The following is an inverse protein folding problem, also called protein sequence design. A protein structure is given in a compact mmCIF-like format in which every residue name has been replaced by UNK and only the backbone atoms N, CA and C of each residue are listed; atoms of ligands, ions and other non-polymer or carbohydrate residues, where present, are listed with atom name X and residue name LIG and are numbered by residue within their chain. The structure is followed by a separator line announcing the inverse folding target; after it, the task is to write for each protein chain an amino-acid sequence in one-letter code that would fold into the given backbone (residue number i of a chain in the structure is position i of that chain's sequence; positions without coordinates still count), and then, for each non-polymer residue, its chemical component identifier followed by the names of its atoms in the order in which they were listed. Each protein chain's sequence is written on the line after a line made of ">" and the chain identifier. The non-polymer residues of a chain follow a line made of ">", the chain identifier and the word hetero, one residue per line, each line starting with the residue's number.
data_IF_532364242548
#
_entry.id   IF_532364242548
#
_cell.length_a   1.000
_cell.length_b   1.000
_cell.length_c   1.000
_cell.angle_alpha   90.00
_cell.angle_beta   90.00
_cell.angle_gamma   90.00
#
_symmetry.space_group_name_H-M   'P 1'
#
loop_
_entity.id
_entity.type
_entity.pdbx_description
1 polymer ?
#
# COMPACT_ATOMS: atom_id res chain seq x y z
N UNK A 1 19.44 20.16 18.22
CA UNK A 1 18.17 19.65 19.17
C UNK A 1 17.82 18.70 18.99
N UNK A 2 17.51 17.68 17.15
CA UNK A 2 17.24 15.92 17.34
C UNK A 2 18.60 15.41 18.12
N UNK A 3 19.91 15.81 17.50
CA UNK A 3 21.01 15.08 18.42
C UNK A 3 21.23 15.18 19.58
N UNK A 4 20.13 15.42 20.23
CA UNK A 4 20.55 15.80 21.86
C UNK A 4 19.46 14.46 22.56
N UNK A 5 18.98 13.90 21.86
CA UNK A 5 17.99 12.51 21.97
C UNK A 5 18.64 11.45 21.51
N UNK A 6 18.15 10.25 22.51
CA UNK A 6 18.79 9.11 21.75
C UNK A 6 17.58 8.26 21.22
N UNK A 7 17.79 7.97 19.85
CA UNK A 7 16.82 7.12 18.84
C UNK A 7 17.22 5.85 18.75
N UNK A 8 17.83 5.14 19.85
CA UNK A 8 18.64 3.73 19.67
C UNK A 8 17.36 2.54 19.52
N UNK A 9 16.15 3.09 20.05
CA UNK A 9 15.21 2.40 20.31
C UNK A 9 14.04 2.29 19.47
N UNK A 10 14.50 2.72 18.69
CA UNK A 10 13.48 3.00 17.12
C UNK A 10 13.51 2.54 16.07
N UNK A 11 12.47 1.13 15.95
CA UNK A 11 11.93 -0.09 15.31
C UNK A 11 11.40 0.68 13.90
N UNK A 12 11.97 1.61 13.21
CA UNK A 12 11.20 1.80 11.97
C UNK A 12 12.44 2.70 11.04
N UNK A 13 12.56 2.11 9.84
CA UNK A 13 13.57 2.77 8.94
C UNK A 13 12.81 3.96 8.13
N UNK A 14 13.61 5.38 8.06
CA UNK A 14 13.04 6.53 7.79
C UNK A 14 13.74 6.48 5.86
N UNK A 15 12.42 6.60 5.65
CA UNK A 15 12.19 6.53 3.67
C UNK A 15 11.82 7.92 3.13
N UNK A 16 12.92 8.40 3.12
CA UNK A 16 12.89 10.19 2.39
C UNK A 16 13.05 10.14 1.21
N UNK A 17 12.22 11.33 -0.13
CA UNK A 17 12.35 11.98 -0.88
C UNK A 17 12.74 13.75 -0.50
N UNK A 18 13.57 13.65 -1.54
CA UNK A 18 14.50 15.22 -1.29
C UNK A 18 14.34 15.72 -2.86
N UNK A 19 13.67 16.93 -3.35
CA UNK A 19 14.30 17.13 -4.71
C UNK A 19 15.44 17.55 -4.90
N UNK A 20 15.71 16.66 -5.97
CA UNK A 20 17.17 16.65 -6.69
C UNK A 20 17.81 15.57 -7.69
N UNK A 21 19.08 15.68 -8.04
CA UNK A 21 19.44 14.47 -8.81
C UNK A 21 20.79 13.80 -8.00
N UNK A 22 20.25 12.60 -7.74
CA UNK A 22 21.28 11.33 -7.27
C UNK A 22 21.91 10.36 -7.71
N UNK A 23 23.14 9.87 -7.36
CA UNK A 23 23.42 8.70 -7.95
C UNK A 23 22.61 7.33 -7.57
N UNK A 24 22.14 6.53 -8.17
CA UNK A 24 21.01 5.69 -7.92
C UNK A 24 21.81 4.64 -6.75
N UNK A 25 23.31 4.66 -6.63
CA UNK A 25 24.36 3.68 -5.91
C UNK A 25 23.88 4.06 -4.37
N UNK A 26 23.43 5.60 -4.62
CA UNK A 26 24.00 6.21 -2.55
C UNK A 26 22.60 5.30 -1.90
N UNK A 27 21.91 5.12 -2.43
CA UNK A 27 20.67 4.42 -1.79
C UNK A 27 19.99 4.68 -1.04
N UNK A 28 19.92 6.73 -0.86
CA UNK A 28 19.58 7.64 0.33
C UNK A 28 18.29 8.00 0.16
N UNK A 29 17.75 7.83 -0.89
CA UNK A 29 16.05 8.52 -1.55
C UNK A 29 15.19 7.97 -2.24
N UNK A 30 14.29 8.26 -1.85
CA UNK A 30 12.87 7.58 -2.53
C UNK A 30 12.97 6.28 -3.03
N UNK A 31 13.24 5.53 -4.32
CA UNK A 31 12.67 4.24 -4.26
C UNK A 31 14.11 3.54 -4.49
N UNK A 32 15.07 4.08 -4.80
CA UNK A 32 16.96 3.48 -4.56
C UNK A 32 16.83 3.13 -2.81
N UNK A 33 16.62 4.13 -1.90
CA UNK A 33 16.41 3.39 -0.35
C UNK A 33 15.49 2.57 -0.30
N UNK A 34 14.23 2.67 -0.60
CA UNK A 34 13.61 1.55 -0.42
C UNK A 34 14.15 0.16 -1.10
N UNK A 35 14.04 0.18 -2.60
CA UNK A 35 15.08 -0.99 -2.91
C UNK A 35 16.43 -1.69 -1.78
N UNK A 36 16.94 -0.63 -1.65
CA UNK A 36 18.36 -1.08 -0.73
C UNK A 36 17.40 -1.72 0.71
N UNK A 37 16.39 -1.04 1.55
CA UNK A 37 15.97 -1.44 3.10
C UNK A 37 15.33 -3.00 2.60
N UNK A 38 14.54 -3.02 1.69
CA UNK A 38 13.49 -4.47 0.46
C UNK A 38 14.54 -5.44 0.50
N UNK A 39 15.93 -5.16 0.29
CA UNK A 39 16.63 -6.21 -0.09
C UNK A 39 17.03 -7.70 1.01
N UNK A 40 16.73 -7.52 2.42
CA UNK A 40 16.75 -8.67 3.70
C UNK A 40 15.38 -9.22 3.84
N UNK A 41 13.88 -8.55 3.14
CA UNK A 41 13.23 -9.17 3.48
C UNK A 41 12.10 -10.26 3.02
N UNK A 42 12.00 -11.33 3.19
CA UNK A 42 11.75 -12.44 2.91
C UNK A 42 10.60 -12.57 1.52
N UNK A 43 10.82 -13.79 0.49
CA UNK A 43 10.18 -13.67 -0.71
C UNK A 43 8.68 -14.39 0.05
N UNK A 44 7.88 -14.04 0.31
CA UNK A 44 6.23 -14.72 0.67
C UNK A 44 5.94 -15.41 -0.77
N UNK A 45 5.48 -16.75 -0.86
CA UNK A 45 4.80 -16.96 -1.92
C UNK A 45 3.54 -16.78 -1.97
N UNK A 46 3.34 -16.42 -3.45
CA UNK A 46 2.04 -16.17 -3.96
C UNK A 46 1.45 -14.80 -3.43
N UNK A 47 2.43 -13.64 -3.20
CA UNK A 47 2.41 -12.50 -3.02
C UNK A 47 2.10 -11.56 -3.28
N UNK A 48 1.61 -10.22 -3.05
CA UNK A 48 1.24 -9.16 -3.98
C UNK A 48 1.42 -8.39 -3.42
N UNK A 49 2.09 -7.36 -3.83
CA UNK A 49 2.46 -5.37 -3.84
C UNK A 49 1.29 -5.11 -3.76
N UNK A 50 0.88 -4.03 -2.98
CA UNK A 50 -0.36 -3.30 -2.31
C UNK A 50 0.23 -1.90 -2.19
N UNK A 51 -0.03 -1.24 -2.92
CA UNK A 51 -0.10 0.32 -3.25
C UNK A 51 -1.45 1.25 -2.91
N UNK A 52 -1.99 1.23 -1.76
CA UNK A 52 -2.44 2.47 -1.07
C UNK A 52 -2.29 3.87 -0.94
N UNK A 53 -2.75 5.02 -2.01
CA UNK A 53 -2.60 6.13 -2.28
C UNK A 53 -3.55 7.15 -1.79
N UNK A 54 -3.71 8.20 -1.94
CA UNK A 54 -4.77 9.40 -2.20
C UNK A 54 -4.67 10.34 -3.76
N UNK A 55 -3.56 9.96 -4.60
CA UNK A 55 -3.19 11.38 -5.87
C UNK A 55 -3.21 10.38 -6.75
N UNK A 56 -4.11 10.36 -7.54
CA UNK A 56 -3.26 9.57 -9.02
C UNK A 56 -3.10 10.50 -10.26
N UNK A 57 -1.53 10.67 -10.36
CA UNK A 57 -0.52 11.80 -10.76
C UNK A 57 -1.01 10.62 -12.98
N UNK A 58 -0.41 11.26 -13.61
CA UNK A 58 -0.01 10.93 -14.99
C UNK A 58 1.22 10.10 -14.60
N UNK A 59 1.15 8.96 -14.17
CA UNK A 59 2.70 8.23 -14.19
C UNK A 59 2.56 7.43 -15.86
N UNK A 60 3.90 7.62 -16.36
CA UNK A 60 4.22 6.52 -17.49
C UNK A 60 4.29 5.07 -17.17
N UNK A 61 3.83 4.12 -17.82
CA UNK A 61 3.61 2.30 -17.98
C UNK A 61 4.83 2.13 -17.37
N UNK A 62 6.18 2.89 -17.94
CA UNK A 62 7.37 2.48 -17.83
C UNK A 62 7.75 2.75 -16.04
N UNK A 63 6.90 3.65 -15.42
CA UNK A 63 7.58 3.76 -14.46
C UNK A 63 6.62 3.17 -13.04
N UNK A 64 5.59 3.02 -13.36
CA UNK A 64 4.49 2.02 -12.87
C UNK A 64 5.28 0.68 -12.53
N UNK A 65 5.89 -0.14 -13.89
CA UNK A 65 6.60 -1.20 -13.69
C UNK A 65 7.80 -1.18 -12.61
N UNK A 66 8.92 0.16 -13.09
CA UNK A 66 9.65 0.34 -12.11
C UNK A 66 9.44 0.99 -10.61
N UNK A 67 8.75 1.29 -10.50
CA UNK A 67 8.35 1.14 -8.98
C UNK A 67 7.78 0.29 -8.53
N UNK A 68 6.70 -0.43 -9.21
CA UNK A 68 6.49 -2.02 -8.48
C UNK A 68 7.04 -2.91 -8.35
N UNK A 69 8.42 -3.09 -9.16
CA UNK A 69 9.57 -3.59 -9.44
C UNK A 69 10.29 -3.05 -8.10
N UNK A 70 10.65 -1.82 -7.37
CA UNK A 70 11.33 -1.39 -6.46
C UNK A 70 10.29 -1.94 -4.85
N UNK A 71 9.13 -2.25 -5.12
CA UNK A 71 8.36 -2.42 -4.25
C UNK A 71 8.15 -4.00 -4.04
N UNK A 72 8.93 -4.28 -5.03
CA UNK A 72 8.64 -5.97 -5.14
C UNK A 72 10.32 -6.71 -4.63
N UNK A 73 11.35 -5.66 -4.60
CA UNK A 73 12.39 -6.30 -4.35
C UNK A 73 11.80 -7.06 -2.88
N UNK A 74 13.32 -8.34 -2.72
CA UNK A 74 13.21 -9.81 -1.71
C UNK A 74 14.32 -9.85 -1.50
N UNK A 75 15.34 -10.65 -0.87
CA UNK A 75 15.90 -11.47 -0.08
C UNK A 75 16.31 -12.59 -1.56
N UNK A 76 14.79 -13.11 -1.83
CA UNK A 76 15.43 -13.86 -3.44
C UNK A 76 15.72 -13.10 -4.46
N UNK A 77 16.63 -12.95 -5.33
CA UNK A 77 16.29 -12.25 -6.24
C UNK A 77 15.86 -12.86 -7.47
N UNK A 78 15.56 -14.21 -7.17
CA UNK A 78 15.13 -14.98 -8.42
C UNK A 78 13.57 -14.65 -8.67
N UNK A 79 13.15 -14.20 -7.49
CA UNK A 79 11.49 -13.55 -7.60
C UNK A 79 11.32 -12.06 -7.97
N UNK A 80 12.02 -11.20 -8.52
CA UNK A 80 12.27 -9.88 -8.83
C UNK A 80 12.21 -10.17 -10.51
N UNK A 81 11.60 -11.20 -10.98
CA UNK A 81 11.63 -11.68 -12.50
C UNK A 81 10.74 -10.47 -13.10
N UNK A 82 10.76 -9.72 -13.81
CA UNK A 82 9.76 -9.06 -14.66
C UNK A 82 8.41 -8.91 -14.96
N UNK A 83 8.43 -10.64 -15.18
CA UNK A 83 6.98 -11.10 -15.53
C UNK A 83 6.67 -11.71 -14.18
N UNK A 84 6.60 -12.03 -13.29
CA UNK A 84 6.46 -12.19 -12.20
C UNK A 84 5.93 -10.81 -11.64
N UNK A 85 6.28 -10.13 -11.39
CA UNK A 85 6.20 -8.33 -11.15
C UNK A 85 5.07 -7.80 -11.71
N UNK A 86 4.73 -7.74 -13.28
CA UNK A 86 4.15 -7.63 -14.00
C UNK A 86 2.19 -7.71 -13.53
N UNK A 87 1.92 -9.11 -12.51
CA UNK A 87 0.82 -9.39 -12.97
C UNK A 87 0.57 -9.37 -11.28
N UNK A 88 1.41 -8.77 -10.21
CA UNK A 88 0.71 -9.18 -8.88
C UNK A 88 0.68 -8.15 -8.10
N UNK A 89 0.65 -6.56 -8.75
CA UNK A 89 0.22 -5.32 -7.69
C UNK A 89 -1.14 -4.96 -7.87
N UNK A 90 -1.71 -4.78 -6.55
CA UNK A 90 -2.99 -4.26 -6.31
C UNK A 90 -2.28 -2.47 -5.95
N UNK A 91 -3.70 -1.99 -6.68
CA UNK A 91 -3.95 -0.67 -6.18
C UNK A 91 -5.30 -0.22 -5.58
N UNK A 92 -5.06 0.32 -4.10
CA UNK A 92 -5.93 0.36 -3.80
C UNK A 92 -6.59 1.98 -3.86
N UNK A 93 -7.95 2.43 -4.18
CA UNK A 93 -8.30 3.48 -4.93
C UNK A 93 -9.74 3.80 -4.70
N UNK A 94 -10.45 4.94 -3.76
CA UNK A 94 -11.81 4.71 -3.81
C UNK A 94 -12.20 4.99 -5.30
N UNK A 95 -13.83 4.40 -5.10
CA UNK A 95 -14.61 4.54 -6.17
C UNK A 95 -15.40 5.84 -5.74
N UNK A 96 -16.21 6.33 -7.01
CA UNK A 96 -17.03 7.38 -7.02
C UNK A 96 -17.86 7.04 -5.92
N UNK A 97 -18.68 5.99 -5.90
CA UNK A 97 -19.80 5.60 -4.52
C UNK A 97 -18.65 5.89 -3.35
N UNK A 98 -17.34 5.35 -3.20
CA UNK A 98 -16.49 5.68 -1.70
C UNK A 98 -16.97 6.72 -1.32
N UNK A 99 -16.44 7.77 -2.47
CA UNK A 99 -16.19 9.26 -1.98
C UNK A 99 -18.01 9.66 -1.84
N UNK A 100 -18.66 9.49 -2.83
CA UNK A 100 -20.30 10.30 -2.77
C UNK A 100 -20.90 9.72 -1.61
N UNK A 101 -20.77 8.30 -0.88
CA UNK A 101 -21.12 7.85 0.91
C UNK A 101 -20.37 8.37 2.11
N UNK A 102 -19.22 8.87 1.46
CA UNK A 102 -18.03 9.36 2.69
C UNK A 102 -18.78 10.29 3.60
N UNK A 103 -18.29 10.82 4.59
CA UNK A 103 -18.47 11.73 5.66
C UNK A 103 -18.83 12.93 5.06
N UNK A 104 -18.11 13.00 4.47
CA UNK A 104 -18.10 14.65 3.77
C UNK A 104 -18.69 14.68 2.26
N UNK A 105 -19.00 13.68 1.80
CA UNK A 105 -19.16 13.38 0.32
C UNK A 105 -18.22 13.59 -0.46
N UNK A 106 -18.69 14.11 -1.83
CA UNK A 106 -18.09 14.82 -2.59
C UNK A 106 -16.56 15.93 -2.50
N UNK A 107 -17.01 16.41 -1.29
CA UNK A 107 -15.64 17.36 -0.70
C UNK A 107 -14.88 16.53 -0.33
N UNK A 108 -14.83 15.29 0.31
CA UNK A 108 -14.21 14.68 0.52
C UNK A 108 -13.05 14.13 -0.94
N UNK A 109 -13.96 14.11 -1.54
CA UNK A 109 -13.06 14.18 -2.97
C UNK A 109 -11.83 15.01 -3.44
N UNK A 110 -12.10 16.36 -2.99
CA UNK A 110 -10.82 17.38 -3.27
C UNK A 110 -9.60 16.97 -2.83
N UNK A 111 -9.72 16.24 -1.82
CA UNK A 111 -8.00 15.39 -0.77
C UNK A 111 -7.81 14.16 -1.72
N UNK A 112 -8.82 13.72 -2.99
CA UNK A 112 -7.95 12.75 -3.20
C UNK A 112 -7.82 13.00 -4.87
N UNK A 113 -6.80 13.73 -5.22
CA UNK A 113 -6.85 14.57 -6.66
C UNK A 113 -6.41 13.42 -7.47
N UNK A 114 -7.15 13.25 -9.22
CA UNK A 114 -7.25 12.06 -10.23
C UNK A 114 -7.90 12.73 -11.28
N UNK A 115 -7.04 13.09 -12.00
CA UNK A 115 -7.63 13.70 -13.61
C UNK A 115 -8.13 12.53 -13.94
N UNK A 116 -9.52 12.66 -14.77
CA UNK A 116 -9.94 11.78 -16.18
C UNK A 116 -9.30 10.75 -16.88
N UNK A 117 -8.31 12.05 -17.24
CA UNK A 117 -7.33 11.59 -18.50
C UNK A 117 -6.06 10.46 -18.12
N UNK A 118 -6.36 10.35 -16.23
CA UNK A 118 -5.07 9.48 -16.05
C UNK A 118 -5.58 8.28 -15.52
N UNK A 119 -6.74 7.78 -15.38
CA UNK A 119 -7.54 6.77 -15.36
C UNK A 119 -8.54 6.04 -16.00
N UNK A 120 -9.18 7.59 -16.73
CA UNK A 120 -10.44 6.90 -17.99
C UNK A 120 -9.31 7.52 -19.39
N UNK A 121 -10.09 7.04 -20.66
CA UNK A 121 -10.10 7.43 -21.88
C UNK A 121 -11.66 7.85 -21.98
N UNK A 122 -12.12 8.85 -23.02
CA UNK A 122 -13.31 9.26 -23.28
C UNK A 122 -14.00 8.50 -23.73
N UNK A 123 -14.85 8.00 -23.97
CA UNK A 123 -16.28 7.07 -24.99
C UNK A 123 -16.56 8.15 -26.24
N UNK A 124 -16.97 7.01 -27.01
CA UNK A 124 -18.01 7.61 -27.96
C UNK A 124 -18.97 8.86 -27.92
N UNK A 125 -19.60 8.54 -26.72
CA UNK A 125 -21.03 9.11 -25.93
C UNK A 125 -20.88 10.24 -25.08
N UNK A 126 -21.20 11.35 -24.71
CA UNK A 126 -21.32 12.14 -23.79
C UNK A 126 -21.31 11.71 -22.32
N UNK A 127 -20.45 11.40 -21.70
CA UNK A 127 -20.15 11.04 -20.23
C UNK A 127 -19.64 9.44 -19.96
N UNK A 128 -19.42 9.08 -21.64
CA UNK A 128 -19.32 7.59 -21.64
C UNK A 128 -17.94 7.69 -21.09
N UNK A 129 -17.10 6.58 -20.52
CA UNK A 129 -15.83 6.37 -20.40
C UNK A 129 -15.52 4.92 -20.44
N UNK A 130 -13.94 4.87 -20.52
CA UNK A 130 -13.26 3.80 -20.77
C UNK A 130 -12.19 3.42 -20.05
N UNK A 131 -12.23 2.43 -18.91
CA UNK A 131 -11.50 2.30 -18.01
C UNK A 131 -10.07 1.56 -18.36
N UNK A 132 -8.74 2.50 -18.32
CA UNK A 132 -8.11 1.77 -19.07
C UNK A 132 -7.17 0.81 -18.68
N UNK A 133 -7.27 -0.01 -19.97
CA UNK A 133 -6.54 -1.44 -19.57
C UNK A 133 -5.36 -1.58 -18.61
N UNK A 134 -4.47 -0.74 -18.77
CA UNK A 134 -3.41 -0.57 -17.78
C UNK A 134 -3.45 -0.67 -16.09
N UNK A 135 -4.42 -0.30 -15.90
CA UNK A 135 -4.51 0.27 -14.20
C UNK A 135 -6.51 -0.66 -14.04
N UNK A 136 -6.96 -1.15 -15.10
CA UNK A 136 -8.39 -1.83 -14.67
C UNK A 136 -7.94 -3.13 -13.97
N UNK A 137 -6.76 -3.88 -13.82
CA UNK A 137 -6.65 -5.14 -13.50
C UNK A 137 -6.12 -5.20 -12.14
N UNK A 138 -5.59 -3.96 -11.80
CA UNK A 138 -4.70 -3.73 -10.47
C UNK A 138 -6.15 -2.90 -9.75
N UNK A 139 -6.67 -1.93 -10.20
CA UNK A 139 -7.86 -1.46 -9.03
C UNK A 139 -8.90 -1.96 -7.99
N UNK A 140 -8.66 -1.93 -6.59
CA UNK A 140 -9.08 -2.77 -5.86
C UNK A 140 -9.86 -1.58 -5.09
N UNK A 141 -11.01 -1.75 -4.82
CA UNK A 141 -11.78 -0.92 -3.41
C UNK A 141 -11.30 -0.53 -2.25
N UNK A 142 -11.72 0.88 -2.07
CA UNK A 142 -11.11 1.35 -0.53
C UNK A 142 -12.54 0.62 0.09
N UNK A 143 -12.02 0.12 1.23
CA UNK A 143 -12.88 -0.67 2.81
C UNK A 143 -11.65 -0.40 3.93
N UNK A 144 -11.67 -0.02 5.08
CA UNK A 144 -11.46 -0.28 6.07
C UNK A 144 -11.30 -1.91 6.43
N UNK A 145 -9.98 -2.02 7.02
CA UNK A 145 -9.85 -3.37 7.71
C UNK A 145 -10.20 -3.74 8.90
N UNK A 146 -10.41 -5.02 9.38
CA UNK A 146 -10.97 -5.18 10.89
C UNK A 146 -11.98 -4.81 11.44
N UNK A 147 -12.08 -4.18 12.44
CA UNK A 147 -13.14 -3.18 13.22
C UNK A 147 -12.78 -1.76 13.14
N UNK A 148 -11.95 -1.37 12.08
CA UNK A 148 -11.77 0.19 12.40
C UNK A 148 -12.69 1.19 11.84
N UNK A 149 -13.75 0.42 11.18
CA UNK A 149 -14.97 1.29 11.14
C UNK A 149 -15.10 2.39 10.21
N UNK A 150 -13.75 2.37 9.35
CA UNK A 150 -13.17 3.92 8.50
C UNK A 150 -13.64 3.74 7.09
N UNK A 151 -14.78 2.53 6.77
CA UNK A 151 -15.08 2.76 5.36
C UNK A 151 -15.52 3.97 4.83
N UNK A 152 -16.45 4.84 5.21
CA UNK A 152 -16.57 6.36 5.08
C UNK A 152 -15.73 6.91 5.19
N UNK A 153 -14.68 6.89 5.45
CA UNK A 153 -13.34 8.15 5.89
C UNK A 153 -13.23 7.85 4.52
N UNK A 154 -12.79 8.86 3.91
CA UNK A 154 -11.91 9.01 2.60
C UNK A 154 -10.50 9.03 3.06
N UNK A 155 -9.70 7.99 2.35
CA UNK A 155 -8.70 7.70 2.32
C UNK A 155 -7.30 8.74 2.43
N UNK A 156 -6.71 9.72 3.33
CA UNK A 156 -5.86 10.52 2.70
C UNK A 156 -4.20 9.85 3.03
N UNK A 157 -4.05 8.31 3.69
CA UNK A 157 -3.34 8.17 4.54
C UNK A 157 -2.77 7.01 2.89
N UNK A 158 -0.98 7.14 3.01
CA UNK A 158 -0.54 6.51 2.02
C UNK A 158 0.46 5.14 2.30
N UNK A 159 -0.21 4.12 2.04
CA UNK A 159 0.19 3.06 2.93
C UNK A 159 1.21 1.49 1.56
N UNK A 160 2.22 1.45 1.40
CA UNK A 160 2.88 0.33 0.71
C UNK A 160 3.25 -1.14 1.52
N UNK A 161 2.72 -2.17 1.11
CA UNK A 161 3.47 -3.65 1.58
C UNK A 161 3.06 -4.75 0.55
N UNK A 162 3.53 -5.33 1.01
CA UNK A 162 3.65 -7.28 0.19
C UNK A 162 3.08 -8.02 1.01
N UNK A 163 1.99 -8.53 1.10
CA UNK A 163 1.22 -9.43 1.16
C UNK A 163 0.18 -10.90 0.92
N UNK A 164 0.75 -11.81 1.49
CA UNK A 164 0.58 -12.99 1.07
C UNK A 164 -1.49 -13.23 1.36
N UNK A 165 -1.83 -14.60 0.18
CA UNK A 165 -3.69 -14.30 0.90
C UNK A 165 -3.28 -15.15 2.37
N UNK A 166 -2.58 -16.08 2.65
CA UNK A 166 -2.82 -16.56 4.23
C UNK A 166 -2.44 -15.19 5.40
N UNK A 167 -2.72 -14.14 4.94
CA UNK A 167 -2.82 -12.79 6.02
C UNK A 167 -1.02 -13.12 6.06
N UNK A 168 0.15 -12.89 5.94
CA UNK A 168 0.89 -12.49 6.02
C UNK A 168 1.77 -11.36 5.60
N UNK A 169 2.50 -10.12 5.83
CA UNK A 169 3.09 -9.16 5.38
C UNK A 169 5.15 -9.25 5.24
N UNK A 170 5.61 -9.11 4.31
CA UNK A 170 6.58 -8.98 4.30
C UNK A 170 7.21 -7.91 4.53
N UNK A 171 6.64 -6.33 4.60
CA UNK A 171 6.82 -5.15 5.31
C UNK A 171 5.64 -4.34 5.13
N UNK A 172 5.82 -3.22 6.07
CA UNK A 172 4.60 -2.50 6.11
C UNK A 172 5.83 -0.37 5.63
N UNK A 173 4.55 -0.02 4.64
CA UNK A 173 5.54 1.52 4.60
C UNK A 173 4.44 2.50 5.15
N UNK A 174 4.50 3.51 5.98
CA UNK A 174 3.25 4.51 6.39
C UNK A 174 4.05 5.17 5.49
N UNK A 175 3.47 6.12 4.52
CA UNK A 175 4.38 7.49 3.72
C UNK A 175 3.24 8.67 3.62
N UNK A 176 3.89 10.01 3.30
CA UNK A 176 3.23 11.25 2.54
C UNK A 176 3.53 10.52 0.95
N UNK A 177 4.61 9.50 0.74
CA UNK A 177 4.58 9.45 -0.83
C UNK A 177 2.85 9.03 -1.85
N UNK A 178 2.71 9.68 -2.69
CA UNK A 178 1.89 9.47 -3.53
C UNK A 178 2.57 8.29 -4.64
N UNK A 179 1.71 7.05 -5.36
CA UNK A 179 2.70 6.65 -6.14
C UNK A 179 2.75 7.62 -7.32
N UNK A 180 3.76 7.58 -6.88
CA UNK A 180 4.38 8.75 -8.62
C UNK A 180 6.11 9.13 -8.72
N UNK A 181 6.23 9.36 -9.82
CA UNK A 181 7.61 9.95 -10.25
C UNK A 181 8.28 11.02 -9.68
N UNK A 182 7.59 12.30 -8.80
CA UNK A 182 7.88 13.49 -8.38
C UNK A 182 8.25 12.93 -6.99
N UNK A 183 7.50 12.16 -6.17
CA UNK A 183 7.57 11.50 -4.62
C UNK A 183 8.61 10.14 -5.05
N UNK A 184 8.84 9.41 -5.83
CA UNK A 184 9.39 8.12 -5.55
C UNK A 184 11.16 8.42 -6.10
N UNK A 185 10.63 9.42 -7.11
CA UNK A 185 12.10 9.52 -7.84
C UNK A 185 11.92 8.81 -9.05
N UNK A 186 12.37 9.52 -10.89
CA UNK A 186 12.75 8.63 -11.44
C UNK A 186 14.24 7.50 -12.19
N UNK A 187 14.44 6.93 -12.30
CA UNK A 187 15.58 6.68 -12.92
C UNK A 187 15.95 6.71 -14.10
N UNK A 188 17.07 7.36 -14.47
CA UNK A 188 17.46 8.27 -15.62
C UNK A 188 19.08 8.09 -15.72
N UNK A 189 19.47 8.27 -17.02
CA UNK A 189 21.05 8.48 -17.42
C UNK A 189 21.15 6.63 -17.49
N UNK A 190 20.22 5.36 -18.07
CA UNK A 190 20.90 4.43 -18.22
C UNK A 190 20.92 3.47 -16.63
N UNK A 191 20.28 3.86 -15.63
CA UNK A 191 20.04 3.53 -14.41
C UNK A 191 20.89 4.31 -13.95
N UNK A 192 21.89 5.39 -13.69
CA UNK A 192 22.82 5.75 -12.82
C UNK A 192 22.44 7.18 -12.08
N UNK A 193 21.59 7.72 -12.47
CA UNK A 193 20.75 8.80 -11.99
C UNK A 193 19.14 8.98 -11.37
N UNK A 194 19.23 9.41 -10.10
CA UNK A 194 17.56 8.98 -9.87
C UNK A 194 17.33 10.92 -9.85
N UNK A 195 16.23 11.00 -10.20
CA UNK A 195 15.65 12.35 -10.15
C UNK A 195 14.58 12.78 -9.54
N UNK A 196 14.13 13.46 -8.61
CA UNK A 196 13.06 13.70 -7.74
C UNK A 196 12.77 14.90 -7.43
N UNK A 197 10.91 15.55 -7.65
CA UNK A 197 11.02 16.32 -7.45
C UNK A 197 9.87 17.14 -6.14
N UNK A 198 9.98 15.96 -5.42
CA UNK A 198 9.09 16.41 -3.95
C UNK A 198 9.69 15.77 -2.93
N UNK A 199 9.69 16.59 -1.58
CA UNK A 199 9.88 16.42 -0.45
C UNK A 199 8.81 14.97 0.01
N UNK A 200 8.95 14.36 0.58
CA UNK A 200 8.67 13.23 1.24
C UNK A 200 9.05 12.76 2.38
N UNK A 201 8.18 12.15 3.14
CA UNK A 201 9.08 11.16 4.24
C UNK A 201 7.96 9.93 4.77
N UNK A 202 8.55 8.73 4.60
CA UNK A 202 8.39 7.50 5.52
C UNK A 202 8.30 6.80 6.67
N UNK A 203 7.86 6.24 6.82
CA UNK A 203 8.34 4.56 8.08
C UNK A 203 8.47 3.80 7.68
N UNK A 204 9.36 3.04 7.24
CA UNK A 204 9.23 1.57 6.90
C UNK A 204 9.40 0.36 7.84
N UNK A 205 8.27 -0.42 8.49
CA UNK A 205 8.34 -1.58 9.77
C UNK A 205 8.83 -2.57 8.43
N UNK A 206 9.63 -3.67 8.85
CA UNK A 206 9.63 -4.58 8.67
C UNK A 206 10.80 -6.01 9.72
N UNK A 207 10.09 -7.02 9.73
CA UNK A 207 9.80 -7.57 10.66
C UNK A 207 11.39 -7.96 11.09
N UNK A 208 12.51 -8.05 10.82
CA UNK A 208 13.85 -8.19 11.34
C UNK A 208 14.19 -6.70 12.08
N UNK A 209 13.27 -5.70 12.16
CA UNK A 209 13.36 -4.76 13.07
C UNK A 209 13.21 -5.12 14.83
N UNK A 210 12.64 -6.33 14.52
CA UNK A 210 11.60 -6.60 15.94
C UNK A 210 12.18 -7.95 16.59
N UNK A 211 13.53 -8.90 16.07
CA UNK A 211 13.92 -9.81 16.53
C UNK A 211 15.37 -9.94 16.73
N UNK A 212 15.45 -9.73 17.95
CA UNK A 212 16.61 -9.98 18.36
C UNK A 212 17.46 -11.25 18.10
N UNK A 213 18.70 -11.03 17.99
CA UNK A 213 19.74 -12.20 17.76
C UNK A 213 19.82 -13.23 18.72
N UNK A 214 18.98 -13.20 20.15
CA UNK A 214 19.63 -13.66 21.29
C UNK A 214 18.62 -14.80 21.37
N UNK A 215 17.98 -15.18 21.48
CA UNK A 215 16.90 -16.71 21.09
C UNK A 215 17.49 -17.75 20.42
N UNK A 216 18.29 -18.35 21.13
CA UNK A 216 18.96 -19.77 21.03
C UNK A 216 18.23 -20.85 20.55
N UNK A 217 16.72 -20.09 20.20
CA UNK A 217 15.86 -21.33 19.98
C UNK A 217 15.55 -20.91 18.26
N UNK A 218 16.55 -21.68 17.83
CA UNK A 218 16.81 -21.57 16.40
C UNK A 218 15.66 -22.06 15.55
N UNK A 219 14.71 -22.11 15.53
CA UNK A 219 13.07 -21.72 14.80
C UNK A 219 12.75 -20.82 13.89
N UNK A 220 13.65 -20.84 12.59
CA UNK A 220 13.39 -19.71 11.34
C UNK A 220 11.57 -19.38 11.04
N UNK A 221 11.11 -19.58 12.03
CA UNK A 221 9.61 -19.45 12.47
C UNK A 221 8.71 -18.11 12.15
N UNK A 222 9.51 -17.09 12.32
CA UNK A 222 8.56 -15.59 11.69
C UNK A 222 9.48 -14.58 11.22
N UNK A 223 9.90 -15.09 10.26
CA UNK A 223 10.23 -13.72 9.18
C UNK A 223 9.30 -12.65 8.41
N UNK A 224 7.81 -12.83 9.23
CA UNK A 224 6.87 -11.86 8.42
C UNK A 224 6.10 -11.45 9.39
N UNK A 225 5.62 -10.35 9.39
CA UNK A 225 4.12 -10.09 10.45
C UNK A 225 3.25 -10.58 9.92
N UNK A 226 1.65 -10.67 10.72
CA UNK A 226 0.71 -10.92 10.13
C UNK A 226 -0.53 -9.88 10.38
N UNK A 227 -1.32 -10.13 9.47
CA UNK A 227 -2.65 -8.73 9.58
C UNK A 227 -3.82 -9.69 9.74
N UNK A 228 -4.28 -10.88 10.16
CA UNK A 228 -5.24 -11.48 10.15
C UNK A 228 -6.32 -10.61 11.43
N UNK A 229 -7.58 -10.49 11.46
CA UNK A 229 -8.55 -10.11 12.01
C UNK A 229 -8.65 -9.76 13.80
N UNK A 230 -7.61 -11.22 14.03
CA UNK A 230 -8.27 -11.41 15.77
C UNK A 230 -7.12 -10.09 16.62
N UNK A 231 -6.79 -9.29 15.32
CA UNK A 231 -5.78 -8.34 16.95
C UNK A 231 -6.53 -7.50 17.26
N UNK A 232 -6.14 -6.91 18.34
CA UNK A 232 -6.73 -5.62 19.29
C UNK A 232 -7.00 -4.75 18.62
N UNK A 233 -8.29 -3.70 18.93
CA UNK A 233 -8.46 -2.50 18.76
C UNK A 233 -7.55 -1.66 19.08
N UNK A 234 -6.34 -1.44 17.75
CA UNK A 234 -5.82 0.08 18.49
C UNK A 234 -6.77 1.40 18.67
N UNK A 235 -6.71 2.03 19.67
CA UNK A 235 -6.66 3.32 20.29
C UNK A 235 -8.44 3.00 20.95
N UNK A 236 -8.86 1.94 21.34
CA UNK A 236 -10.23 2.00 21.94
C UNK A 236 -10.05 2.38 23.95
N UNK A 237 -8.27 1.90 24.04
CA UNK A 237 -8.13 2.60 26.05
C UNK A 237 -7.58 3.66 25.56
N UNK A 238 -7.09 4.58 24.58
CA UNK A 238 -5.88 5.80 25.01
C UNK A 238 -5.03 5.16 25.48
N UNK A 239 -4.11 3.73 25.46
CA UNK A 239 -3.11 3.54 25.90
C UNK A 239 -2.35 3.19 24.43
N UNK A 240 -0.70 3.77 24.42
CA UNK A 240 -0.26 3.66 23.67
C UNK A 240 0.55 2.67 24.10
N UNK A 241 0.58 1.13 23.96
CA UNK A 241 1.35 -0.24 24.36
C UNK A 241 2.80 0.00 23.86
N UNK A 242 3.43 0.30 24.26
CA UNK A 242 4.69 0.01 24.08
C UNK A 242 6.01 -1.37 24.13
N UNK A 243 4.99 -2.41 23.92
CA UNK A 243 4.90 -3.82 24.06
C UNK A 243 5.09 -4.17 22.78
N UNK A 244 5.69 -4.99 21.60
CA UNK A 244 5.49 -5.48 20.19
C UNK A 244 4.22 -5.92 20.24
N UNK A 245 3.65 -5.97 19.60
CA UNK A 245 2.21 -6.86 19.22
C UNK A 245 2.40 -8.12 19.09
N UNK A 246 2.09 -9.27 20.19
CA UNK A 246 2.46 -10.63 19.34
C UNK A 246 1.23 -11.34 19.45
N UNK A 247 0.99 -12.45 18.36
CA UNK A 247 0.00 -13.12 18.77
C UNK A 247 -0.10 -13.87 20.02
N UNK A 248 -1.25 -13.87 21.11
CA UNK A 248 -1.36 -14.52 22.49
C UNK A 248 -1.46 -15.82 22.72
N UNK A 249 -0.55 -16.24 23.54
CA UNK A 249 -0.79 -17.79 23.75
C UNK A 249 -1.75 -17.87 24.38
N UNK A 250 -3.50 -17.14 25.25
CA UNK A 250 -4.31 -17.88 24.94
C UNK A 250 -5.02 -18.29 24.18
N UNK A 251 -4.92 -17.30 22.88
CA UNK A 251 -5.52 -17.74 21.60
C UNK A 251 -5.87 -18.63 21.18
N UNK A 252 -4.90 -19.36 20.91
CA UNK A 252 -4.82 -20.79 20.78
C UNK A 252 -4.96 -22.22 21.21
N UNK A 253 -6.08 -21.83 22.57
CA UNK A 253 -6.95 -22.13 23.33
C UNK A 253 -8.49 -22.05 22.84
N UNK A 254 -8.89 -20.96 22.35
CA UNK A 254 -10.24 -20.59 22.01
C UNK A 254 -10.49 -20.76 20.64
N UNK A 255 -9.87 -21.07 19.85
CA UNK A 255 -10.20 -21.30 18.14
C UNK A 255 -9.96 -22.99 18.03
N UNK A 256 -10.01 -23.85 18.85
CA UNK A 256 -10.76 -25.63 18.92
C UNK A 256 -12.02 -25.90 18.59
N UNK A 257 -12.75 -25.00 18.98
CA UNK A 257 -14.33 -25.07 18.13
C UNK A 257 -14.86 -24.63 16.56
N UNK A 258 -14.29 -24.94 15.15
CA UNK A 258 -15.11 -24.95 14.34
C UNK A 258 -14.33 -24.08 13.43
N UNK A 259 -14.01 -25.00 12.54
CA UNK A 259 -13.57 -24.89 11.18
C UNK A 259 -13.01 -23.63 10.45
N UNK A 260 -11.96 -22.92 11.16
CA UNK A 260 -11.03 -22.09 10.66
C UNK A 260 -9.30 -22.42 10.47
N UNK A 261 -9.31 -22.98 9.12
CA UNK A 261 -7.53 -22.94 8.76
C UNK A 261 -6.86 -22.01 8.85
N UNK A 262 -6.12 -22.10 9.78
CA UNK A 262 -5.21 -21.01 9.85
C UNK A 262 -5.24 -19.74 11.42
N UNK A 263 -4.43 -20.75 12.40
CA UNK A 263 -3.81 -20.56 13.55
C UNK A 263 -2.41 -19.97 13.46
N UNK A 264 -2.47 -18.88 13.75
CA UNK A 264 -1.19 -18.21 13.87
C UNK A 264 -0.26 -18.28 14.76
N UNK A 265 0.79 -18.51 14.37
CA UNK A 265 2.11 -19.36 15.36
C UNK A 265 2.38 -18.61 16.47
N UNK A 266 2.41 -19.05 17.25
CA UNK A 266 2.84 -18.16 18.79
C UNK A 266 3.70 -17.09 18.90
N UNK A 267 4.11 -15.93 19.07
CA UNK A 267 4.43 -15.20 18.97
C UNK A 267 5.20 -13.96 17.48
N UNK A 268 4.15 -14.82 16.97
CA UNK A 268 4.24 -13.93 15.49
C UNK A 268 4.09 -12.37 15.59
N UNK A 269 4.73 -11.40 15.15
CA UNK A 269 4.52 -9.74 14.85
C UNK A 269 3.12 -9.70 14.44
N UNK A 270 2.22 -8.82 15.14
CA UNK A 270 0.97 -8.30 14.25
C UNK A 270 1.41 -6.70 13.93
N UNK A 271 0.53 -6.60 12.35
CA UNK A 271 0.67 -5.32 11.73
C UNK A 271 -0.92 -4.80 11.54
N UNK A 272 -0.86 -3.67 12.53
CA UNK A 272 -2.37 -3.01 12.38
C UNK A 272 -2.71 -2.90 10.81
N UNK A 273 -3.15 -2.97 9.82
CA UNK A 273 -3.29 -2.70 8.58
C UNK A 273 -5.03 -1.99 8.76
N UNK A 274 -4.25 -0.79 8.26
CA UNK A 274 -5.98 -0.10 8.43
C UNK A 274 -7.17 -0.36 7.20
N UNK A 275 -6.82 -1.21 6.73
CA UNK A 275 -7.66 -1.51 5.52
C UNK A 275 -8.16 -3.01 5.08
N UNK A 276 -8.99 -3.60 4.97
CA UNK A 276 -9.10 -4.91 4.34
C UNK A 276 -8.22 -5.82 3.54
N UNK A 277 -7.25 -6.77 4.10
CA UNK A 277 -6.75 -7.20 3.24
C UNK A 277 -7.48 -8.89 3.12
N UNK A 278 -7.75 -9.24 2.32
CA UNK A 278 -7.26 -8.97 0.79
C UNK A 278 -8.06 -8.08 0.06
N UNK A 279 -8.08 -7.12 -0.37
CA UNK A 279 -8.80 -6.02 -0.58
C UNK A 279 -9.57 -6.64 -1.75
N UNK A 280 -11.26 -5.71 -1.70
CA UNK A 280 -12.09 -6.14 -2.91
C UNK A 280 -11.63 -5.59 -4.41
N UNK A 281 -11.52 -6.58 -5.25
CA UNK A 281 -11.24 -6.01 -6.55
C UNK A 281 -12.21 -5.39 -7.21
N UNK A 282 -12.23 -4.23 -7.93
CA UNK A 282 -13.06 -3.57 -8.86
C UNK A 282 -14.08 -4.53 -9.81
N UNK A 283 -15.63 -4.61 -9.96
CA UNK A 283 -16.31 -5.15 -10.70
C UNK A 283 -17.03 -4.22 -11.62
N UNK A 284 -17.37 -4.92 -12.26
CA UNK A 284 -18.22 -4.30 -13.51
C UNK A 284 -19.14 -3.53 -13.37
N UNK A 285 -18.99 -1.76 -13.26
CA UNK A 285 -20.38 -0.96 -12.68
C UNK A 285 -19.29 0.03 -11.91
N UNK A 286 -18.43 -0.64 -10.93
CA UNK A 286 -17.71 0.53 -10.06
C UNK A 286 -17.08 1.38 -11.08
N UNK A 287 -16.61 2.62 -10.43
CA UNK A 287 -16.16 3.90 -10.89
C UNK A 287 -15.09 4.47 -10.43
N UNK A 288 -14.26 4.55 -10.81
CA UNK A 288 -12.83 4.61 -9.92
C UNK A 288 -12.79 6.41 -9.29
N UNK A 289 -12.87 6.87 -8.50
CA UNK A 289 -13.28 8.41 -7.97
C UNK A 289 -12.21 9.30 -9.38
N UNK A 290 -12.30 10.61 -10.20
CA UNK A 290 -11.60 11.37 -10.65
C UNK A 290 -12.02 12.75 -9.95
N UNK A 291 -10.86 13.50 -9.66
CA UNK A 291 -11.69 14.87 -8.98
C UNK A 291 -12.66 15.84 -9.86
N UNK A 292 -11.98 15.72 -11.27
CA UNK A 292 -12.99 16.41 -12.25
C UNK A 292 -14.39 16.08 -12.23
N UNK A 293 -14.97 14.96 -12.00
CA UNK A 293 -16.21 14.96 -11.56
C UNK A 293 -17.27 15.95 -10.79
N UNK A 294 -15.94 16.32 -9.65
CA UNK A 294 -16.75 17.82 -8.38
C UNK A 294 -16.90 18.89 -9.35
N UNK A 295 -16.21 19.08 -10.86
CA UNK A 295 -16.68 20.08 -11.36
C UNK A 295 -18.01 20.21 -11.80
N UNK A 296 -18.74 19.05 -12.17
CA UNK A 296 -20.52 19.14 -12.74
C UNK A 296 -20.83 19.26 -11.82
N UNK A 297 -21.58 20.86 -11.93
CA UNK A 297 -22.29 21.92 -11.22
C UNK A 297 -23.44 20.60 -10.65
N UNK A 298 -23.50 20.88 -9.13
CA UNK A 298 -24.08 19.96 -8.03
C UNK A 298 -25.93 20.21 -8.50
N UNK A 299 -26.60 20.90 -9.59
CA UNK A 299 -27.80 20.51 -9.92
C UNK A 299 -27.46 19.21 -10.84
N UNK A 300 -26.46 18.51 -11.59
CA UNK A 300 -26.87 17.76 -12.75
C UNK A 300 -25.74 16.68 -12.69
N UNK A 301 -25.07 16.38 -11.82
CA UNK A 301 -24.36 15.35 -11.18
C UNK A 301 -24.59 14.25 -12.26
N UNK A 302 -24.93 14.10 -13.24
CA UNK A 302 -24.99 13.05 -13.99
C UNK A 302 -24.09 11.51 -13.48
N UNK A 303 -24.17 10.24 -13.31
CA UNK A 303 -23.78 8.92 -13.09
C UNK A 303 -22.84 9.01 -14.56
N UNK A 304 -21.40 8.74 -14.13
CA UNK A 304 -20.39 8.58 -15.30
C UNK A 304 -21.02 6.70 -16.18
N UNK A 305 -20.87 6.76 -17.27
CA UNK A 305 -21.53 5.61 -17.57
C UNK A 305 -19.46 4.50 -18.03
N UNK A 306 -19.30 4.03 -17.29
CA UNK A 306 -17.56 3.34 -17.58
C UNK A 306 -17.60 1.95 -18.10
N UNK A 307 -17.28 1.87 -18.80
CA UNK A 307 -16.85 0.59 -19.62
C UNK A 307 -15.24 0.07 -19.40
N UNK A 308 -15.35 -1.29 -18.95
CA UNK A 308 -14.18 -1.91 -18.95
C UNK A 308 -13.52 -2.76 -20.38
N UNK A 309 -12.48 -2.86 -20.64
CA UNK A 309 -11.56 -3.65 -21.49
C UNK A 309 -11.74 -5.16 -20.88
N UNK A 310 -12.43 -6.51 -21.94
CA UNK A 310 -12.51 -7.11 -21.99
C UNK A 310 -11.54 -8.06 -22.06
N UNK A 311 -11.34 -9.40 -21.29
CA UNK A 311 -12.04 -9.98 -20.36
C UNK A 311 -10.84 -9.81 -18.94
N UNK A 312 -11.24 -9.31 -17.92
CA UNK A 312 -10.53 -9.64 -16.87
C UNK A 312 -9.69 -10.44 -16.12
#
# INVERSE_FOLDING_TARGET
>A
MIRNFDFSRANAILIASVPGKYKTEEHEWGQSALRHHLKDVPHLKNSKVLCQFSSFGGTPQKHVEELTEAFSTTSDPTSTSPSIVKSNSIIVWPSLQNVLVSYDGVRSGGAIPAQLKNVLTEGGEKNSYILKESIAKHLHLWRSGGDSDRTLAAPHIKSFTRFSEDGQLSYFLLASHNFSKSAWGQIQLKGKQLSMDSYELGVLFKPSLFFESDDETGEDENECFSCTPTHPKLGLFGFVNTKKLRYPKAAVKLVSDASVSGACPEGTLLCPVPYALPPQKYVQGDVPWCSDFSHANERSFTMPQVTYPCPL
#
